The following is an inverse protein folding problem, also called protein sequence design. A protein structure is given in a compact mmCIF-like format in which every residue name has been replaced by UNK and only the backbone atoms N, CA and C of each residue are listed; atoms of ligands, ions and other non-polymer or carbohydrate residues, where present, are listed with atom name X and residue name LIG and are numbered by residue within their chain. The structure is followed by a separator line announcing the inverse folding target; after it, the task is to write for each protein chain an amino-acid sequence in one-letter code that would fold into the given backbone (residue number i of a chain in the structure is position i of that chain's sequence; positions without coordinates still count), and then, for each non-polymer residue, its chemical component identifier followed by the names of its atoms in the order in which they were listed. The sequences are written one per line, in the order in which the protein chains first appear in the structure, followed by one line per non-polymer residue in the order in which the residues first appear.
data_IF_856922482827
#
_entry.id   IF_856922482827
#
_cell.length_a   1.000
_cell.length_b   1.000
_cell.length_c   1.000
_cell.angle_alpha   90.00
_cell.angle_beta   90.00
_cell.angle_gamma   90.00
#
_symmetry.space_group_name_H-M   'P 1'
#
loop_
_entity.id
_entity.type
_entity.pdbx_description
1 polymer ?
#
# COMPACT_ATOMS: atom_id res chain seq x y z
N UNK A 1 -9.47 -19.49 -5.39
CA UNK A 1 -10.48 -18.39 -4.82
C UNK A 1 -9.37 -17.58 -3.93
N UNK A 2 -9.70 -16.66 -3.79
CA UNK A 2 -8.73 -15.61 -3.48
C UNK A 2 -9.58 -15.85 -1.76
N UNK A 3 -9.38 -16.24 -0.93
CA UNK A 3 -9.15 -16.23 0.69
C UNK A 3 -9.44 -14.31 0.87
N UNK A 4 -10.28 -14.02 0.69
CA UNK A 4 -10.85 -12.89 1.57
C UNK A 4 -10.17 -12.52 2.59
N UNK A 5 -9.36 -11.27 2.62
CA UNK A 5 -8.85 -10.89 4.08
C UNK A 5 -9.30 -11.03 5.11
N UNK A 6 -8.40 -12.55 5.67
CA UNK A 6 -8.41 -12.74 7.33
C UNK A 6 -7.89 -11.49 8.34
N UNK A 7 -8.58 -11.11 9.54
CA UNK A 7 -8.06 -9.89 10.39
C UNK A 7 -6.56 -10.20 10.15
N UNK A 8 -5.63 -9.39 9.78
CA UNK A 8 -4.92 -9.09 10.01
C UNK A 8 -3.86 -8.98 8.53
N UNK A 9 -5.00 -9.53 7.55
CA UNK A 9 -4.39 -9.25 6.04
C UNK A 9 -4.88 -7.82 5.38
N UNK A 10 -5.25 -7.11 6.06
CA UNK A 10 -5.79 -5.71 5.40
C UNK A 10 -5.04 -4.59 6.20
N UNK A 11 -4.24 -3.51 5.81
CA UNK A 11 -4.05 -2.37 6.39
C UNK A 11 -4.63 -1.42 6.16
N UNK A 12 -5.30 -0.48 6.30
CA UNK A 12 -6.06 0.69 6.26
C UNK A 12 -5.33 1.94 6.44
N UNK A 13 -4.75 2.48 5.42
CA UNK A 13 -4.25 4.07 5.24
C UNK A 13 -5.21 5.19 5.16
N UNK A 14 -5.70 5.88 6.09
CA UNK A 14 -6.29 6.93 6.12
C UNK A 14 -5.55 8.32 7.07
N UNK A 15 -4.74 8.92 5.99
CA UNK A 15 -4.03 10.45 6.37
C UNK A 15 -5.49 11.43 7.18
N UNK A 16 -6.45 11.47 6.48
CA UNK A 16 -7.39 12.56 7.14
C UNK A 16 -8.60 12.16 8.33
N UNK A 17 -8.34 10.75 8.72
CA UNK A 17 -8.64 9.84 9.83
C UNK A 17 -10.27 9.92 10.10
N UNK A 18 -10.71 10.24 9.00
CA UNK A 18 -12.49 10.08 8.87
C UNK A 18 -12.94 8.80 8.35
N UNK A 19 -12.24 7.84 7.77
CA UNK A 19 -12.76 6.98 7.44
C UNK A 19 -12.31 5.47 8.51
N UNK A 20 -11.25 6.07 8.44
CA UNK A 20 -10.36 4.73 9.51
C UNK A 20 -11.28 4.53 10.97
N UNK A 21 -12.11 5.68 11.39
CA UNK A 21 -13.15 5.31 12.27
C UNK A 21 -14.17 4.04 12.26
N UNK A 22 -14.49 4.11 11.24
CA UNK A 22 -15.30 2.62 10.78
C UNK A 22 -14.85 1.27 10.32
N UNK A 23 -13.42 1.62 10.14
CA UNK A 23 -12.84 0.17 10.62
C UNK A 23 -11.69 0.28 11.85
N UNK A 24 -12.00 0.50 12.58
CA UNK A 24 -10.80 0.18 14.16
C UNK A 24 -11.76 -1.06 14.37
N UNK A 25 -10.90 -1.90 14.60
CA UNK A 25 -11.33 -2.66 15.45
C UNK A 25 -11.66 -4.04 14.05
N UNK A 26 -11.84 -4.03 13.04
CA UNK A 26 -12.12 -4.49 11.70
C UNK A 26 -10.77 -4.84 11.38
N UNK A 27 -9.55 -3.95 11.19
CA UNK A 27 -8.54 -4.05 10.40
C UNK A 27 -7.63 -3.15 11.19
N UNK A 28 -6.18 -3.27 10.93
CA UNK A 28 -5.38 -2.43 10.95
C UNK A 28 -5.08 -1.03 10.67
N UNK A 29 -5.40 -0.24 11.35
CA UNK A 29 -5.70 1.31 10.57
C UNK A 29 -4.34 2.22 10.90
N UNK A 30 -3.63 2.80 9.85
CA UNK A 30 -2.98 3.98 9.91
C UNK A 30 -3.49 4.87 10.02
N UNK A 31 -3.68 5.85 10.69
CA UNK A 31 -3.87 7.27 10.65
C UNK A 31 -2.92 8.73 11.05
N UNK A 32 -1.96 8.24 11.99
CA UNK A 32 -0.90 9.72 12.06
C UNK A 32 -0.19 9.15 11.55
N UNK A 33 0.16 10.35 10.81
CA UNK A 33 1.68 10.64 10.05
C UNK A 33 3.23 9.77 10.96
N UNK A 34 2.84 9.34 11.96
CA UNK A 34 3.45 7.89 12.68
C UNK A 34 3.33 6.94 12.54
N UNK A 35 2.20 6.36 12.32
CA UNK A 35 1.46 4.90 12.27
C UNK A 35 1.47 4.80 10.69
N UNK A 36 1.50 5.69 9.47
CA UNK A 36 1.82 5.74 8.18
C UNK A 36 3.12 5.27 7.60
N UNK A 37 3.55 5.83 8.50
CA UNK A 37 5.43 6.01 8.25
C UNK A 37 5.60 4.45 9.12
N UNK A 38 5.15 3.88 9.68
CA UNK A 38 5.42 2.48 10.27
C UNK A 38 4.54 1.51 9.24
N UNK A 39 3.44 1.69 9.05
CA UNK A 39 2.69 1.18 8.12
C UNK A 39 3.36 0.69 6.48
N UNK A 40 3.88 1.67 6.07
CA UNK A 40 4.37 1.87 4.89
C UNK A 40 5.83 0.81 4.97
N UNK A 41 6.81 0.63 6.26
CA UNK A 41 7.81 0.12 6.73
C UNK A 41 7.65 -1.26 7.08
N UNK A 42 6.53 -1.62 7.57
CA UNK A 42 6.12 -2.78 7.72
C UNK A 42 5.58 -3.85 6.85
N UNK A 43 5.07 -3.03 5.88
CA UNK A 43 4.05 -4.17 4.49
C UNK A 43 5.41 -4.08 3.57
N UNK A 44 6.45 -3.17 3.54
CA UNK A 44 7.48 -3.24 2.88
C UNK A 44 8.74 -4.60 3.32
N UNK A 45 8.49 -4.48 4.58
CA UNK A 45 9.40 -5.36 5.20
C UNK A 45 8.54 -6.89 5.09
N UNK A 46 7.52 -6.74 5.13
CA UNK A 46 6.85 -8.15 4.91
C UNK A 46 6.96 -8.64 3.72
N UNK A 47 6.59 -7.51 2.33
CA UNK A 47 6.92 -7.95 0.66
C UNK A 47 8.48 -8.78 0.94
N UNK A 48 9.32 -7.81 1.65
CA UNK A 48 10.75 -8.53 1.25
C UNK A 48 11.44 -9.87 2.24
N UNK A 49 10.92 -9.80 3.21
CA UNK A 49 10.62 -11.53 3.62
C UNK A 49 9.78 -12.53 2.73
N UNK A 50 8.64 -12.21 2.20
CA UNK A 50 8.22 -12.77 1.41
C UNK A 50 8.89 -13.47 0.16
N UNK A 51 9.99 -12.27 -0.30
CA UNK A 51 10.78 -12.56 -1.55
C UNK A 51 11.99 -13.26 -1.15
N UNK A 52 12.19 -13.60 -0.15
CA UNK A 52 13.35 -14.50 0.46
C UNK A 52 12.80 -15.47 0.37
N UNK A 53 11.93 -15.64 0.97
CA UNK A 53 11.02 -16.81 1.29
C UNK A 53 10.90 -17.78 -0.13
N UNK A 54 10.10 -17.18 -1.16
CA UNK A 54 10.32 -17.73 -2.37
C UNK A 54 11.59 -17.77 -2.99
N UNK A 55 12.77 -16.78 -2.75
CA UNK A 55 13.76 -17.87 -3.52
C UNK A 55 14.10 -19.12 -2.84
N UNK A 56 14.31 -19.12 -1.71
CA UNK A 56 14.69 -20.60 -0.57
C UNK A 56 13.67 -21.40 -0.82
N UNK A 57 12.10 -21.29 -0.84
CA UNK A 57 11.47 -22.47 -1.84
C UNK A 57 11.44 -22.78 -2.81
N UNK A 58 11.97 -22.30 -4.02
CA UNK A 58 12.02 -21.89 -5.60
C UNK A 58 10.87 -21.51 -6.07
N UNK A 59 9.83 -20.71 -5.26
CA UNK A 59 8.75 -20.58 -6.14
C UNK A 59 8.40 -19.29 -7.10
N UNK A 60 7.82 -18.84 -7.71
CA UNK A 60 7.87 -18.11 -8.54
C UNK A 60 6.46 -16.72 -7.86
N UNK A 61 6.28 -17.41 -7.21
CA UNK A 61 4.63 -16.31 -6.55
C UNK A 61 4.41 -16.82 -5.06
N UNK A 62 4.00 -15.84 -4.55
CA UNK A 62 3.57 -16.12 -2.88
C UNK A 62 1.90 -17.21 -2.99
N UNK A 63 1.97 -18.44 -2.21
CA UNK A 63 1.03 -19.25 -2.16
C UNK A 63 0.21 -19.41 -0.86
N UNK A 64 0.83 -18.43 0.28
CA UNK A 64 0.16 -18.11 1.34
C UNK A 64 -0.69 -16.96 1.44
N UNK A 65 -1.82 -16.48 2.53
CA UNK A 65 -2.54 -15.20 2.93
C UNK A 65 -1.95 -14.33 1.78
N UNK A 66 -3.20 -13.37 1.15
CA UNK A 66 -3.09 -12.15 0.33
C UNK A 66 -3.06 -10.95 1.50
N UNK A 67 -2.17 -9.93 1.54
CA UNK A 67 -1.70 -8.39 2.02
C UNK A 67 -2.21 -8.16 1.40
N UNK A 68 -3.69 -7.63 1.89
CA UNK A 68 -4.46 -5.72 0.92
C UNK A 68 -3.70 -4.92 1.32
N UNK A 69 -3.64 -3.48 0.91
CA UNK A 69 -3.28 -2.45 1.40
C UNK A 69 -3.98 -1.52 0.36
N UNK A 70 -4.60 -0.58 1.69
CA UNK A 70 -5.67 0.35 0.98
C UNK A 70 -5.28 1.74 1.38
N UNK A 71 -5.01 2.59 0.53
CA UNK A 71 -4.53 4.23 0.59
C UNK A 71 -6.08 4.72 0.06
N UNK A 72 -6.32 5.91 1.57
CA UNK A 72 -7.66 6.09 0.97
C UNK A 72 -7.56 7.48 0.30
N UNK A 73 -6.20 8.22 0.83
CA UNK A 73 -6.05 9.42 0.03
C UNK A 73 -4.43 9.43 0.19
N UNK A 74 -4.30 9.07 -1.51
CA UNK A 74 -2.72 9.46 -1.57
C UNK A 74 -2.02 10.29 -2.19
N UNK A 75 -2.64 11.56 -2.11
CA UNK A 75 -2.25 13.04 -1.66
C UNK A 75 -1.75 12.98 -0.75
N UNK A 76 -2.60 12.62 0.20
CA UNK A 76 -2.24 12.68 2.01
C UNK A 76 -0.65 12.39 1.89
N UNK A 77 -0.71 10.65 1.57
CA UNK A 77 0.15 10.00 2.03
C UNK A 77 1.34 10.57 1.25
N UNK A 78 1.58 10.95 -0.05
CA UNK A 78 2.46 11.14 -1.09
C UNK A 78 2.88 12.72 -0.10
N UNK A 79 2.27 13.63 -0.09
CA UNK A 79 2.48 14.48 0.73
C UNK A 79 3.45 14.66 1.97
N UNK A 80 3.01 13.50 2.69
CA UNK A 80 4.00 13.14 3.70
C UNK A 80 5.81 12.82 3.52
N UNK A 81 5.17 11.49 2.64
CA UNK A 81 6.77 10.69 2.46
C UNK A 81 7.61 11.72 1.62
N UNK A 82 7.21 12.67 0.72
CA UNK A 82 7.61 13.09 -0.13
C UNK A 82 9.29 13.61 0.14
N UNK A 83 9.31 14.02 1.14
CA UNK A 83 10.86 14.70 1.58
C UNK A 83 11.45 13.00 2.02
N UNK A 84 10.98 11.72 2.33
CA UNK A 84 11.25 10.93 2.38
C UNK A 84 11.64 9.95 1.15
N UNK A 85 12.53 10.38 0.63
CA UNK A 85 13.36 9.60 -0.66
C UNK A 85 13.29 7.75 -0.27
N UNK A 86 13.36 7.57 0.49
CA UNK A 86 13.47 6.20 0.91
C UNK A 86 11.78 5.39 1.33
N UNK A 87 10.99 6.20 1.64
CA UNK A 87 9.63 5.74 2.22
C UNK A 87 9.26 6.01 0.44
N UNK A 88 9.16 6.66 -0.06
CA UNK A 88 8.41 6.78 -1.17
C UNK A 88 8.97 5.78 -2.37
N UNK A 89 10.37 5.50 -2.56
CA UNK A 89 10.41 4.37 -2.96
C UNK A 89 10.22 2.89 -2.45
N UNK A 90 9.75 2.51 -1.35
CA UNK A 90 9.22 1.09 -1.09
C UNK A 90 7.92 1.63 -1.60
N UNK A 91 6.52 2.98 -1.48
CA UNK A 91 5.65 2.50 -2.38
C UNK A 91 5.84 2.37 -4.05
N UNK A 92 7.05 2.90 -4.28
CA UNK A 92 6.93 2.26 -5.45
C UNK A 92 7.54 0.80 -5.92
N UNK A 93 8.08 0.44 -5.13
CA UNK A 93 8.44 -1.01 -5.01
C UNK A 93 7.44 -2.07 -4.75
N UNK A 94 6.60 -1.58 -4.00
CA UNK A 94 5.25 -2.50 -3.07
C UNK A 94 4.25 -1.90 -4.20
N UNK A 95 4.05 -1.45 -5.11
CA UNK A 95 2.99 -0.87 -6.83
C UNK A 95 3.72 -2.39 -7.79
N UNK A 96 5.17 -1.99 -7.52
CA UNK A 96 5.68 -2.99 -9.12
C UNK A 96 5.84 -4.33 -8.76
N UNK A 97 6.39 -4.86 -7.61
CA UNK A 97 6.71 -6.21 -7.35
C UNK A 97 5.72 -6.69 -6.13
N UNK A 98 4.68 -6.38 -5.71
CA UNK A 98 3.82 -6.85 -4.62
C UNK A 98 2.85 -7.60 -5.18
N UNK A 99 2.29 -7.41 -6.14
CA UNK A 99 2.08 -8.50 -7.07
C UNK A 99 2.05 -10.30 -6.70
N UNK A 100 3.56 -9.96 -6.93
CA UNK A 100 4.20 -11.77 -6.92
C UNK A 100 4.59 -11.92 -5.51
N UNK A 101 4.33 -11.31 -4.41
CA UNK A 101 4.88 -11.62 -3.33
C UNK A 101 2.82 -11.55 -2.48
N UNK A 102 2.26 -11.60 -3.38
CA UNK A 102 0.59 -11.57 -2.36
C UNK A 102 0.72 -10.27 -1.72
N UNK A 103 0.79 -9.02 -1.94
CA UNK A 103 0.63 -8.01 -1.39
C UNK A 103 -0.13 -7.11 -2.59
N UNK A 104 -1.23 -6.76 -2.29
CA UNK A 104 -1.79 -5.82 -2.99
C UNK A 104 -2.07 -4.51 -2.80
N UNK A 105 -2.17 -3.69 -3.74
CA UNK A 105 -2.12 -2.43 -3.13
C UNK A 105 -3.96 -1.26 -3.85
N UNK A 106 -4.24 -1.23 -3.27
CA UNK A 106 -5.60 -0.30 -3.40
C UNK A 106 -4.95 0.79 -3.13
N UNK A 107 -5.49 1.94 -4.33
CA UNK A 107 -5.34 3.65 -4.51
C UNK A 107 -5.98 4.13 -4.39
N UNK A 108 -6.69 5.20 -3.44
CA UNK A 108 -7.90 5.80 -3.83
C UNK A 108 -7.60 7.13 -3.62
N UNK A 109 -7.51 8.40 -4.42
CA UNK A 109 -7.26 9.77 -4.36
C UNK A 109 -8.63 10.64 -5.33
N UNK A 110 -8.89 12.11 -4.14
CA UNK A 110 -9.83 13.10 -4.77
C UNK A 110 -9.18 13.92 -5.76
N UNK A 111 -7.32 13.01 -6.02
CA UNK A 111 -6.81 14.21 -7.10
C UNK A 111 -5.92 13.47 -7.97
N UNK A 112 -6.38 12.87 -9.32
CA UNK A 112 -5.79 12.32 -9.89
C UNK A 112 -4.84 12.38 -10.69
N UNK A 113 -4.11 13.19 -10.41
CA UNK A 113 -2.90 13.86 -11.26
C UNK A 113 -1.63 13.47 -10.66
N UNK A 114 -0.73 13.39 -11.76
CA UNK A 114 0.90 12.39 -11.63
C UNK A 114 2.06 13.31 -11.62
N UNK A 115 1.36 14.94 -11.30
CA UNK A 115 2.46 15.80 -11.40
C UNK A 115 1.38 16.98 -10.83
N UNK A 116 2.60 18.23 -10.68
CA UNK A 116 2.21 19.52 -9.82
C UNK A 116 2.44 19.42 -8.43
N UNK A 117 2.20 20.79 -7.78
CA UNK A 117 2.30 20.78 -6.79
C UNK A 117 2.19 19.21 -5.55
N UNK A 118 0.78 18.90 -5.67
CA UNK A 118 0.56 18.22 -4.90
C UNK A 118 -0.37 16.97 -5.95
N UNK A 119 0.59 16.28 -6.05
CA UNK A 119 -0.11 15.15 -6.63
C UNK A 119 -0.87 14.28 -5.92
N UNK A 120 -1.79 13.39 -6.58
CA UNK A 120 -2.49 12.36 -5.94
C UNK A 120 -2.26 10.62 -5.68
N UNK A 121 -1.29 10.68 -6.75
CA UNK A 121 -0.53 9.47 -7.51
C UNK A 121 1.14 9.83 -8.11
N UNK A 122 1.86 8.85 -7.68
CA UNK A 122 3.25 9.03 -7.99
C UNK A 122 3.24 8.61 -9.66
N UNK A 123 4.30 9.68 -10.43
CA UNK A 123 4.09 8.92 -11.73
C UNK A 123 4.99 7.96 -11.72
N UNK A 124 5.64 7.34 -10.78
CA UNK A 124 6.49 6.07 -10.81
C UNK A 124 5.02 4.34 -10.32
N UNK A 125 4.03 5.00 -9.61
CA UNK A 125 3.33 4.52 -9.08
C UNK A 125 2.23 4.09 -10.08
N UNK A 126 1.57 5.28 -10.39
CA UNK A 126 0.80 5.22 -11.69
C UNK A 126 0.58 3.93 -12.80
N UNK A 127 1.90 3.87 -13.56
CA UNK A 127 1.96 2.76 -14.68
C UNK A 127 1.63 1.25 -13.70
N UNK A 128 2.01 0.91 -12.73
CA UNK A 128 1.97 -0.21 -12.05
C UNK A 128 0.20 -0.33 -11.78
N UNK A 129 -0.71 1.05 -11.59
CA UNK A 129 -1.86 0.05 -11.14
C UNK A 129 -2.85 -0.15 -12.61
N UNK A 130 -2.88 -1.36 -12.43
CA UNK A 130 -3.62 -2.06 -13.54
C UNK A 130 -4.83 -1.48 -13.56
N UNK A 131 -5.88 -1.64 -12.57
CA UNK A 131 -7.40 -1.44 -12.71
C UNK A 131 -7.56 -0.05 -12.03
N UNK A 132 -8.17 0.68 -13.24
CA UNK A 132 -8.91 2.03 -12.71
C UNK A 132 -10.06 2.22 -12.37
N UNK A 133 -10.98 3.08 -11.68
CA UNK A 133 -12.06 3.41 -11.62
C UNK A 133 -12.16 4.73 -11.42
N UNK A 134 -13.22 5.60 -11.78
CA UNK A 134 -13.48 6.67 -11.26
C UNK A 134 -14.87 6.78 -11.51
N UNK A 135 -15.14 7.86 -10.14
CA UNK A 135 -16.51 7.93 -9.60
C UNK A 135 -16.66 9.30 -9.93
#
# INVERSE_FOLDING_TARGET
MATAHLRGDLVFVDGKGEEATLWDGICRCAVTAAEIDMAIDEVYAEMTRRAAVLKRRRLSRWDGPQLTVVIDEGQVVLAQVRRDKGRLQRLVELSSLGRSRGVVLWWATQYPVTDGSAPGVDKMIAPNLLTRFSL
#
